data_IF_439895343024
#
_entry.id   IF_439895343024
#
_cell.length_a   1.000
_cell.length_b   1.000
_cell.length_c   1.000
_cell.angle_alpha   90.00
_cell.angle_beta   90.00
_cell.angle_gamma   90.00
#
_symmetry.space_group_name_H-M   'P 1'
#
loop_
_entity.id
_entity.type
_entity.pdbx_description
1 polymer ?
#
# COMPACT_ATOMS: atom_id res chain seq x y z
N UNK A 1 16.44 21.80 1.17
CA UNK A 1 17.52 21.38 2.26
C UNK A 1 16.36 20.05 2.62
N UNK A 2 14.93 20.33 3.42
CA UNK A 2 13.89 19.22 4.02
C UNK A 2 13.46 18.27 2.06
N UNK A 3 13.17 19.48 1.32
CA UNK A 3 12.56 18.82 -0.22
C UNK A 3 13.31 17.56 -0.90
N UNK A 4 14.98 17.50 -0.43
CA UNK A 4 15.64 16.68 -0.56
C UNK A 4 15.64 15.29 -0.53
N UNK A 5 15.29 15.26 0.80
CA UNK A 5 15.15 14.30 1.74
C UNK A 5 13.65 13.07 1.56
N UNK A 6 12.63 14.22 1.20
CA UNK A 6 10.99 13.61 0.92
C UNK A 6 11.36 13.19 -0.94
N UNK A 7 12.01 13.76 -1.65
CA UNK A 7 12.09 13.63 -3.21
C UNK A 7 12.86 12.08 -3.36
N UNK A 8 14.31 11.44 -2.79
CA UNK A 8 15.03 10.78 -2.65
C UNK A 8 14.36 9.24 -1.76
N UNK A 9 13.62 9.79 -1.14
CA UNK A 9 12.20 8.69 -0.32
C UNK A 9 11.21 8.11 -1.10
N UNK A 10 10.64 9.03 -1.67
CA UNK A 10 9.53 9.29 -3.30
C UNK A 10 10.28 8.22 -3.83
N UNK A 11 11.31 8.57 -4.49
CA UNK A 11 11.49 7.49 -5.83
C UNK A 11 12.45 6.34 -4.84
N UNK A 12 12.39 5.88 -3.91
CA UNK A 12 13.14 4.73 -3.14
C UNK A 12 12.10 3.86 -3.07
N UNK A 13 10.77 4.83 -2.69
CA UNK A 13 9.30 3.78 -2.66
C UNK A 13 8.74 3.39 -3.80
N UNK A 14 8.66 4.40 -5.14
CA UNK A 14 8.33 4.25 -6.34
C UNK A 14 9.21 2.70 -6.81
N UNK A 15 10.65 2.77 -7.13
CA UNK A 15 11.26 1.87 -7.36
C UNK A 15 10.42 0.63 -6.20
N UNK A 16 11.21 0.64 -5.02
CA UNK A 16 10.72 -0.47 -4.54
C UNK A 16 9.10 -0.78 -4.65
N UNK A 17 8.14 -0.45 -4.74
CA UNK A 17 7.01 -0.88 -5.31
C UNK A 17 6.46 -1.24 -6.53
N UNK A 18 7.63 -0.71 -7.77
CA UNK A 18 7.62 -1.21 -8.82
C UNK A 18 8.11 -2.58 -9.13
N UNK A 19 9.19 -3.02 -8.19
CA UNK A 19 9.97 -4.37 -8.13
C UNK A 19 9.24 -5.22 -6.70
N UNK A 20 8.10 -4.76 -6.36
CA UNK A 20 7.47 -5.70 -5.44
C UNK A 20 5.64 -6.27 -5.75
N UNK A 21 5.83 -5.22 -6.97
CA UNK A 21 3.94 -5.73 -7.66
C UNK A 21 4.04 -6.82 -8.46
N UNK A 22 3.41 -7.73 -8.21
CA UNK A 22 3.17 -8.51 -8.94
C UNK A 22 1.36 -9.16 -9.13
N UNK A 23 1.26 -9.59 -10.26
CA UNK A 23 -0.67 -10.26 -10.33
C UNK A 23 -0.58 -11.62 -9.81
N UNK A 24 -1.44 -11.48 -8.87
CA UNK A 24 -2.42 -12.62 -8.35
C UNK A 24 -3.69 -12.50 -7.96
N UNK A 25 -4.52 -13.36 -9.11
CA UNK A 25 -5.72 -13.78 -9.39
C UNK A 25 -6.45 -12.85 -9.70
N UNK A 26 -5.94 -12.26 -11.19
CA UNK A 26 -6.48 -10.85 -11.55
C UNK A 26 -6.00 -9.84 -11.25
N UNK A 27 -5.26 -9.56 -9.79
CA UNK A 27 -5.15 -8.74 -9.01
C UNK A 27 -3.77 -8.34 -8.94
N UNK A 28 -3.34 -6.70 -8.77
CA UNK A 28 -1.80 -6.16 -8.58
C UNK A 28 -1.60 -6.14 -7.31
N UNK A 29 -1.03 -6.84 -6.59
CA UNK A 29 -0.66 -7.00 -5.22
C UNK A 29 0.62 -6.95 -4.30
N UNK A 30 1.29 -6.41 -3.58
CA UNK A 30 2.24 -6.51 -2.91
C UNK A 30 2.29 -7.34 -1.39
N UNK A 31 3.50 -8.52 -1.40
CA UNK A 31 3.44 -9.07 -0.46
C UNK A 31 3.61 -8.44 0.60
N UNK A 32 2.94 -8.56 1.85
CA UNK A 32 3.78 -8.79 3.58
C UNK A 32 5.28 -8.58 3.88
N UNK A 33 6.09 -9.05 3.30
CA UNK A 33 7.42 -9.01 3.61
C UNK A 33 8.48 -7.98 3.10
N UNK A 34 7.40 -7.49 1.54
CA UNK A 34 8.22 -6.41 0.85
C UNK A 34 7.67 -5.27 1.55
N UNK A 35 6.23 -5.14 1.81
CA UNK A 35 5.75 -4.15 2.67
C UNK A 35 6.39 -3.41 3.74
N UNK A 36 6.64 -4.92 4.64
CA UNK A 36 7.23 -4.86 6.34
C UNK A 36 8.99 -3.71 5.77
N UNK A 37 9.42 -4.57 4.88
CA UNK A 37 10.55 -3.96 4.43
C UNK A 37 10.64 -2.71 4.05
N UNK A 38 9.79 -2.21 3.31
CA UNK A 38 9.36 -0.71 2.95
C UNK A 38 8.80 0.36 3.85
N UNK A 39 8.17 -0.73 5.07
CA UNK A 39 7.76 0.43 6.24
C UNK A 39 9.10 0.34 6.99
N UNK A 40 9.73 -0.59 7.04
CA UNK A 40 10.73 -0.76 8.23
C UNK A 40 10.68 -1.01 9.09
N UNK A 41 9.87 -1.83 9.10
CA UNK A 41 9.37 -2.72 10.55
C UNK A 41 9.77 -4.25 10.01
N UNK A 42 9.56 -5.26 11.14
CA UNK A 42 9.28 -6.88 11.10
C UNK A 42 8.12 -7.24 10.71
N UNK A 43 8.43 -8.24 9.47
CA UNK A 43 6.89 -8.71 9.14
C UNK A 43 6.07 -9.59 10.60
N UNK A 44 6.68 -9.94 11.21
CA UNK A 44 6.04 -10.89 11.98
C UNK A 44 4.82 -9.47 12.78
N UNK A 45 5.70 -8.56 13.04
CA UNK A 45 4.88 -7.57 13.28
C UNK A 45 3.86 -6.89 12.84
N UNK A 46 4.29 -6.33 11.83
CA UNK A 46 3.19 -6.32 10.43
C UNK A 46 2.11 -6.90 10.23
N UNK A 47 2.29 -8.66 10.45
CA UNK A 47 1.31 -9.60 10.38
C UNK A 47 0.25 -9.78 11.27
N UNK A 48 1.20 -9.18 12.59
CA UNK A 48 0.06 -9.47 13.67
C UNK A 48 -0.79 -8.06 14.40
N UNK A 49 -0.26 -6.78 13.71
CA UNK A 49 -1.08 -5.76 13.05
C UNK A 49 -2.39 -6.06 12.64
N UNK A 50 -1.98 -6.62 11.42
CA UNK A 50 -3.26 -7.12 10.67
C UNK A 50 -3.79 -8.34 11.20
N UNK A 51 -3.69 -9.26 11.70
CA UNK A 51 -4.53 -10.41 12.42
C UNK A 51 -5.18 -9.47 13.52
N UNK A 52 -4.89 -9.08 14.00
CA UNK A 52 -5.38 -7.82 15.26
C UNK A 52 -6.88 -7.23 14.55
N UNK A 53 -6.14 -6.65 13.24
CA UNK A 53 -7.47 -5.71 12.61
C UNK A 53 -8.13 -6.54 11.66
N UNK A 54 -8.17 -7.83 11.35
CA UNK A 54 -8.60 -8.31 10.19
C UNK A 54 -9.96 -7.90 9.63
N UNK A 55 -10.89 -7.35 10.60
CA UNK A 55 -12.17 -6.89 10.62
C UNK A 55 -12.24 -5.69 9.55
N UNK A 56 -11.12 -4.99 9.54
CA UNK A 56 -11.21 -3.73 8.99
C UNK A 56 -10.63 -4.15 7.55
N UNK A 57 -10.11 -5.42 6.88
CA UNK A 57 -10.03 -5.47 5.87
C UNK A 57 -10.50 -6.03 4.94
N UNK A 58 -11.44 -6.20 3.98
CA UNK A 58 -12.52 -6.60 2.97
C UNK A 58 -11.54 -8.15 1.94
N UNK A 59 -11.97 -8.61 1.88
CA UNK A 59 -11.28 -9.99 0.84
C UNK A 59 -10.62 -9.45 -0.18
N UNK A 60 -11.32 -8.73 -1.05
CA UNK A 60 -11.18 -7.95 -2.04
C UNK A 60 -10.28 -7.43 -1.94
N UNK A 61 -9.16 -6.75 -0.75
CA UNK A 61 -8.21 -5.85 -0.68
C UNK A 61 -6.71 -6.59 -0.37
N UNK A 62 -6.89 -7.86 0.65
CA UNK A 62 -6.53 -8.58 1.25
C UNK A 62 -6.73 -9.79 0.72
N UNK A 63 -5.34 -10.49 0.36
CA UNK A 63 -5.20 -11.85 0.32
C UNK A 63 -4.29 -12.90 0.98
N UNK A 64 -4.97 -13.45 1.68
CA UNK A 64 -4.16 -14.65 2.70
C UNK A 64 -3.01 -16.05 1.38
N UNK A 65 -2.03 -15.79 1.66
CA UNK A 65 -1.48 -16.06 0.78
C UNK A 65 -1.36 -17.77 0.70
N UNK A 66 -1.07 -17.83 1.99
CA UNK A 66 -0.75 -19.29 3.16
C UNK A 66 -1.07 -18.82 4.34
N UNK A 67 -0.99 -20.05 5.38
CA UNK A 67 -1.66 -19.47 6.78
C UNK A 67 -0.75 -18.39 7.70
N UNK A 68 -1.05 -17.38 7.66
CA UNK A 68 -0.49 -16.21 8.25
C UNK A 68 0.31 -15.30 7.09
N UNK A 69 0.41 -15.50 6.17
CA UNK A 69 0.97 -14.77 5.49
C UNK A 69 0.25 -13.87 3.77
N UNK A 70 0.04 -12.54 3.74
CA UNK A 70 -0.75 -11.43 3.40
C UNK A 70 -0.36 -11.07 1.89
N UNK A 71 -1.03 -10.79 0.83
CA UNK A 71 -0.70 -10.05 -0.25
C UNK A 71 -1.50 -9.22 -0.02
N UNK A 72 -1.09 -7.52 -0.51
CA UNK A 72 -2.17 -6.62 -0.32
C UNK A 72 -1.91 -5.42 -1.71
N UNK A 73 -3.42 -5.62 -2.23
CA UNK A 73 -3.83 -4.73 -3.13
C UNK A 73 -3.80 -3.17 -2.60
N UNK A 74 -3.72 -2.48 -3.99
CA UNK A 74 -3.44 -0.29 -3.57
C UNK A 74 -4.50 -0.09 -2.18
N UNK A 75 -5.69 -0.21 -1.94
CA UNK A 75 -6.66 -0.06 -1.39
C UNK A 75 -6.27 -0.54 -0.10
N UNK A 76 -5.60 -2.12 0.25
CA UNK A 76 -5.04 -2.84 1.55
C UNK A 76 -4.14 -2.23 1.75
N UNK A 77 -3.26 -1.38 0.84
CA UNK A 77 -1.85 -0.77 1.49
C UNK A 77 -2.54 0.40 2.68
N UNK A 78 -3.09 1.09 1.57
CA UNK A 78 -3.67 2.33 2.21
C UNK A 78 -4.31 2.08 3.57
N UNK A 79 -4.84 0.58 3.95
CA UNK A 79 -5.41 0.31 5.20
C UNK A 79 -4.41 0.43 5.83
N UNK A 80 -3.03 0.35 5.65
CA UNK A 80 -1.84 0.06 6.71
C UNK A 80 -2.33 1.48 7.52
N UNK A 81 -1.97 2.81 7.21
CA UNK A 81 -2.09 4.12 7.48
C UNK A 81 -2.35 3.98 9.06
N UNK A 82 -3.72 3.24 9.75
CA UNK A 82 -4.50 3.53 10.83
C UNK A 82 -3.70 2.06 11.66
N UNK A 83 -2.73 1.29 10.91
CA UNK A 83 -2.54 0.25 11.99
C UNK A 83 -0.89 0.59 12.48
N UNK A 84 -0.43 1.34 11.89
CA UNK A 84 1.36 1.57 11.80
C UNK A 84 1.32 2.79 12.41
N UNK A 85 2.13 3.56 13.95
CA UNK A 85 2.16 4.30 14.64
C UNK A 85 3.35 5.05 14.99
N UNK A 86 4.44 4.25 13.95
CA UNK A 86 5.94 4.83 14.26
C UNK A 86 6.06 6.47 13.48
N UNK A 87 6.64 7.08 13.53
CA UNK A 87 6.47 8.42 12.60
C UNK A 87 7.05 8.18 11.00
N UNK A 88 8.43 7.43 11.26
CA UNK A 88 8.40 6.64 10.02
C UNK A 88 7.58 5.80 9.12
N UNK A 89 7.00 4.84 9.47
CA UNK A 89 5.56 4.18 9.11
C UNK A 89 4.72 5.19 8.28
N UNK A 90 4.82 6.50 9.29
CA UNK A 90 3.08 7.64 8.86
C UNK A 90 4.13 8.61 7.54
N UNK A 91 5.26 8.15 6.94
CA UNK A 91 5.74 9.17 6.41
C UNK A 91 5.94 8.32 5.35
N UNK A 92 6.08 6.93 5.23
CA UNK A 92 6.27 5.89 4.37
C UNK A 92 4.54 5.49 3.66
N UNK A 93 3.73 5.49 4.35
CA UNK A 93 2.44 5.64 4.11
C UNK A 93 1.87 7.00 3.58
N UNK A 94 2.37 8.39 3.76
CA UNK A 94 2.05 8.98 3.14
C UNK A 94 2.90 9.28 1.77
N UNK A 95 3.93 8.81 1.65
CA UNK A 95 4.67 8.35 0.35
C UNK A 95 4.00 7.20 -0.42
N UNK A 96 3.27 6.47 -0.09
CA UNK A 96 2.60 5.34 -0.81
C UNK A 96 1.05 6.70 -1.51
N UNK A 97 0.34 7.26 -0.73
CA UNK A 97 -0.18 7.88 -1.23
C UNK A 97 -0.22 8.25 -2.18
N UNK A 98 0.98 9.54 -2.26
CA UNK A 98 1.66 10.17 -3.00
C UNK A 98 2.05 9.47 -4.34
N UNK A 99 2.71 8.26 -4.50
CA UNK A 99 2.93 7.27 -5.45
C UNK A 99 1.48 6.67 -6.07
N UNK A 100 0.34 6.64 -5.81
CA UNK A 100 -0.50 5.91 -6.17
C UNK A 100 -1.48 7.30 -6.91
N UNK A 101 -1.35 8.55 -6.38
CA UNK A 101 -2.19 9.51 -6.66
C UNK A 101 -1.83 9.99 -8.07
N UNK A 102 -0.11 9.46 -7.75
CA UNK A 102 0.70 9.65 -9.01
C UNK A 102 0.55 8.36 -10.58
N UNK A 103 0.07 7.77 -9.88
CA UNK A 103 0.04 6.17 -10.87
C UNK A 103 -1.22 6.83 -11.56
N UNK A 104 -2.19 7.46 -10.61
CA UNK A 104 -3.44 7.44 -11.21
C UNK A 104 -3.25 8.88 -12.68
N UNK A 105 -2.42 10.06 -12.08
CA UNK A 105 -2.42 10.95 -13.37
C UNK A 105 -1.40 10.42 -14.27
N UNK A 106 -0.34 9.66 -14.26
CA UNK A 106 0.44 9.04 -15.18
C UNK A 106 -0.99 8.00 -16.20
N UNK A 107 -1.86 7.33 -15.99
CA UNK A 107 -2.74 6.75 -16.71
C UNK A 107 -3.89 7.53 -16.72
N UNK A 108 -3.79 8.97 -16.93
CA UNK A 108 -4.27 10.09 -17.67
C UNK A 108 -6.15 10.05 -16.51
N UNK A 109 -5.88 9.94 -15.52
CA UNK A 109 -7.11 10.03 -14.35
C UNK A 109 -6.67 10.54 -13.31
N UNK A 110 -8.22 11.02 -12.52
CA UNK A 110 -7.73 12.07 -11.41
C UNK A 110 -8.25 10.99 -10.62
N UNK A 111 -7.66 11.39 -9.03
CA UNK A 111 -9.00 11.02 -7.91
C UNK A 111 -10.37 10.90 -7.97
N UNK A 112 -10.57 12.31 -9.05
CA UNK A 112 -12.52 12.20 -8.99
C UNK A 112 -12.45 11.61 -9.77
N UNK A 113 -11.99 11.00 -10.95
CA UNK A 113 -12.67 10.45 -11.93
C UNK A 113 -12.96 9.23 -11.37
N UNK A 114 -11.54 8.36 -10.60
CA UNK A 114 -11.88 7.14 -10.11
C UNK A 114 -13.09 7.40 -9.09
N UNK A 115 -13.56 8.37 -8.09
CA UNK A 115 -14.49 8.70 -7.52
C UNK A 115 -16.13 8.15 -8.49
N UNK A 116 -15.91 8.83 -9.35
CA UNK A 116 -17.33 9.16 -10.60
C UNK A 116 -17.42 7.61 -11.04
N UNK A 117 -16.40 6.66 -11.63
CA UNK A 117 -16.25 5.62 -11.91
C UNK A 117 -16.89 4.30 -11.25
N UNK A 118 -16.26 4.26 -10.05
CA UNK A 118 -16.69 3.39 -8.81
C UNK A 118 -18.45 3.75 -8.38
N UNK A 119 -18.74 5.11 -8.18
CA UNK A 119 -20.55 5.63 -8.02
C UNK A 119 -21.54 5.43 -8.71
N UNK A 120 -20.73 4.99 -9.95
CA UNK A 120 -21.30 4.56 -11.70
C UNK A 120 -21.65 3.18 -11.74
N UNK A 121 -20.93 2.01 -10.60
CA UNK A 121 -20.79 0.90 -10.83
C UNK A 121 -21.32 0.26 -9.44
N UNK A 122 -22.21 0.89 -8.87
CA UNK A 122 -22.73 0.80 -7.63
C UNK A 122 -24.69 1.14 -7.82
#
# INVERSE_FOLDING_TARGET
MEMEGDISLFLAIEKMMQESLFMHQGKLVVKDVDLAAIYGVKVTDLRTKIRENISRFPSDFMIETCKGEYALTEPGILMLGGLLRSERARRVHMQFIEYFVHLLHDNGMSVFDLIKTVKNEL
#
